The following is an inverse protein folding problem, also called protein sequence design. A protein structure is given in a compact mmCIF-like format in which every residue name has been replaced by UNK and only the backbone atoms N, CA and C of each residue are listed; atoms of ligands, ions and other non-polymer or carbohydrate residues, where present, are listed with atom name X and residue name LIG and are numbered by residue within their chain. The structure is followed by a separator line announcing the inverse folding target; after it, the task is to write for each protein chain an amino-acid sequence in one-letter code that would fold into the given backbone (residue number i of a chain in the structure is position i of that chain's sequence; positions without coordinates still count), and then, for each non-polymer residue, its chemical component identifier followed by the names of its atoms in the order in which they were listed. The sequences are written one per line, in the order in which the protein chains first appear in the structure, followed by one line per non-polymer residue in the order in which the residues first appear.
data_IF_754208553129
#
_entry.id   IF_754208553129
#
_cell.length_a   1.000
_cell.length_b   1.000
_cell.length_c   1.000
_cell.angle_alpha   90.00
_cell.angle_beta   90.00
_cell.angle_gamma   90.00
#
_symmetry.space_group_name_H-M   'P 1'
#
loop_
_entity.id
_entity.type
_entity.pdbx_description
1 polymer ?
#
# COMPACT_ATOMS: atom_id res chain seq x y z
N UNK A 1 -6.45 2.03 6.47
CA UNK A 1 -6.76 1.29 7.70
C UNK A 1 -5.44 1.10 8.67
N UNK A 2 -4.71 0.64 9.71
CA UNK A 2 -4.07 -0.50 9.74
C UNK A 2 -4.70 -1.48 10.58
N UNK A 3 -3.98 -2.49 10.99
CA UNK A 3 -4.11 -3.83 11.66
C UNK A 3 -2.73 -4.01 12.22
N UNK A 4 -3.42 -5.02 13.28
CA UNK A 4 -2.12 -6.05 13.61
C UNK A 4 -1.55 -7.07 12.73
N UNK A 5 -0.02 -7.26 12.54
CA UNK A 5 0.45 -8.38 12.28
C UNK A 5 1.48 -8.74 13.03
N UNK A 6 2.07 -8.66 14.15
CA UNK A 6 2.41 -8.55 14.82
C UNK A 6 3.69 -7.69 15.35
N UNK A 7 4.09 -6.58 14.35
CA UNK A 7 4.57 -5.50 14.16
C UNK A 7 6.45 -5.93 13.66
N UNK A 8 6.45 -7.48 12.63
CA UNK A 8 7.76 -7.73 12.31
C UNK A 8 7.85 -7.31 10.63
N UNK A 9 6.66 -7.19 10.28
CA UNK A 9 6.91 -5.94 8.81
C UNK A 9 5.94 -5.10 8.23
N UNK A 10 6.12 -4.67 7.54
CA UNK A 10 4.89 -3.51 6.91
C UNK A 10 4.44 -4.34 5.93
N UNK A 11 3.12 -4.86 5.92
CA UNK A 11 2.74 -5.36 5.01
C UNK A 11 1.32 -4.25 3.95
N UNK A 12 1.88 -4.11 3.12
CA UNK A 12 0.38 -3.14 2.62
C UNK A 12 -0.51 -4.80 1.35
N UNK A 13 -1.60 -3.98 2.04
CA UNK A 13 -2.65 -4.76 0.83
C UNK A 13 -3.47 -3.58 0.18
N UNK A 14 -3.58 -3.45 -1.12
CA UNK A 14 -4.25 -2.05 -1.61
C UNK A 14 -5.05 -2.56 -2.42
N UNK A 15 -6.35 -1.69 -2.17
CA UNK A 15 -6.71 -2.13 -3.63
C UNK A 15 -7.30 -0.67 -4.51
N UNK A 16 -7.16 -0.95 -5.87
CA UNK A 16 -7.50 -0.65 -6.79
C UNK A 16 -8.68 -0.44 -7.90
N UNK A 17 -9.32 0.24 -7.90
CA UNK A 17 -10.70 -0.11 -8.79
C UNK A 17 -10.94 0.99 -9.43
N UNK A 18 -12.22 1.21 -10.45
CA UNK A 18 -12.80 2.20 -11.14
C UNK A 18 -14.19 1.75 -10.65
N UNK A 19 -14.42 3.44 -9.37
CA UNK A 19 -16.00 2.96 -8.97
C UNK A 19 -17.01 3.49 -10.37
N UNK A 20 -16.59 4.64 -10.69
CA UNK A 20 -17.37 4.87 -12.24
C UNK A 20 -17.71 3.69 -13.06
N UNK A 21 -17.15 2.43 -12.98
CA UNK A 21 -17.43 1.17 -13.68
C UNK A 21 -17.94 0.19 -13.20
N UNK A 22 -18.30 -0.15 -11.84
CA UNK A 22 -18.92 -0.93 -11.08
C UNK A 22 -17.40 -1.61 -9.94
N UNK A 23 -16.52 -1.19 -9.71
CA UNK A 23 -15.78 -1.20 -8.84
C UNK A 23 -14.70 -2.56 -9.50
N UNK A 24 -14.60 -2.03 -10.92
CA UNK A 24 -13.62 -2.83 -11.51
C UNK A 24 -12.21 -2.75 -11.07
N UNK A 25 -11.69 -3.71 -10.76
CA UNK A 25 -10.31 -3.63 -10.12
C UNK A 25 -9.03 -3.61 -11.43
N UNK A 26 -8.52 -2.68 -11.47
CA UNK A 26 -7.63 -1.87 -12.42
C UNK A 26 -6.26 -2.56 -11.47
N UNK A 27 -5.73 -2.83 -13.03
CA UNK A 27 -3.99 -3.27 -13.16
C UNK A 27 -3.31 -2.41 -13.55
N UNK A 28 -2.27 -3.38 -13.12
CA UNK A 28 -0.50 -2.47 -13.53
C UNK A 28 -0.16 -1.25 -12.69
N UNK A 29 -1.12 -0.91 -11.43
CA UNK A 29 -0.65 0.25 -10.56
C UNK A 29 0.24 -0.14 -9.60
N UNK A 30 1.36 0.78 -9.25
CA UNK A 30 2.33 0.44 -8.11
C UNK A 30 2.26 1.56 -7.13
N UNK A 31 3.31 1.77 -6.00
CA UNK A 31 3.21 2.94 -5.47
C UNK A 31 4.67 3.09 -5.07
N UNK A 32 5.03 4.34 -5.18
CA UNK A 32 5.85 4.32 -4.15
C UNK A 32 5.46 4.96 -2.38
N UNK A 33 6.26 4.52 -1.46
CA UNK A 33 6.24 4.63 -0.08
C UNK A 33 7.30 5.30 0.64
N UNK A 34 7.09 6.11 1.48
CA UNK A 34 7.87 6.93 2.54
C UNK A 34 7.58 6.73 3.85
N UNK A 35 8.94 6.55 4.80
CA UNK A 35 8.50 6.30 5.91
C UNK A 35 9.52 7.61 6.74
N UNK A 36 9.21 8.79 7.29
CA UNK A 36 9.82 9.53 8.41
C UNK A 36 10.70 10.02 7.08
N UNK A 37 10.21 10.50 6.10
CA UNK A 37 11.27 11.03 4.58
C UNK A 37 11.73 10.35 3.86
N UNK A 38 12.30 9.37 4.62
CA UNK A 38 12.63 8.18 3.43
C UNK A 38 12.17 7.42 2.95
N UNK A 39 12.02 7.30 1.20
CA UNK A 39 11.60 6.33 0.62
C UNK A 39 12.03 4.90 0.50
N UNK A 40 11.02 4.09 0.74
CA UNK A 40 11.02 2.26 0.92
C UNK A 40 11.30 1.92 0.48
N UNK A 41 11.65 0.72 0.08
CA UNK A 41 12.26 -0.34 -1.54
C UNK A 41 11.29 -1.28 -1.51
N UNK A 42 9.78 -0.40 -2.14
CA UNK A 42 8.90 -1.19 -2.74
C UNK A 42 9.49 -1.20 -4.20
N UNK A 43 8.89 -2.46 -4.47
CA UNK A 43 9.66 -2.88 -5.94
C UNK A 43 8.87 -2.71 -7.10
N UNK A 44 8.80 -1.83 -8.10
CA UNK A 44 8.35 -1.42 -9.00
C UNK A 44 7.79 -2.88 -10.38
N UNK A 45 8.26 -3.96 -10.01
CA UNK A 45 7.76 -5.31 -10.75
C UNK A 45 6.50 -5.62 -9.65
N UNK A 46 6.52 -5.23 -8.67
CA UNK A 46 5.06 -5.48 -7.79
C UNK A 46 3.59 -4.66 -8.21
N UNK A 47 2.76 -5.05 -8.86
CA UNK A 47 1.88 -4.17 -9.56
C UNK A 47 0.82 -5.31 -9.47
N UNK A 48 -0.56 -4.18 -9.29
CA UNK A 48 -1.66 -4.95 -9.50
C UNK A 48 -2.74 -5.61 -10.45
N UNK A 49 -3.14 -6.35 -10.11
CA UNK A 49 -3.73 -7.12 -10.92
C UNK A 49 -5.41 -6.92 -11.40
N UNK A 50 -5.81 -7.03 -12.23
CA UNK A 50 -6.88 -7.04 -12.96
C UNK A 50 -7.87 -7.63 -12.51
N UNK A 51 -9.19 -7.92 -12.47
CA UNK A 51 -9.94 -9.19 -12.20
C UNK A 51 -10.02 -9.58 -10.88
N UNK A 52 -9.32 -10.86 -10.37
CA UNK A 52 -9.63 -11.21 -8.59
C UNK A 52 -9.51 -9.67 -7.83
N UNK A 53 -9.97 -9.88 -6.55
CA UNK A 53 -9.98 -9.32 -5.66
C UNK A 53 -10.18 -9.90 -4.36
N UNK A 54 -9.06 -10.97 -3.54
CA UNK A 54 -9.49 -11.54 -3.05
C UNK A 54 -9.42 -10.98 -1.77
N UNK A 55 -9.74 -11.44 -0.36
CA UNK A 55 -10.00 -10.48 0.57
C UNK A 55 -9.02 -11.01 1.65
N UNK A 56 -8.63 -9.90 2.42
CA UNK A 56 -7.42 -10.06 3.35
C UNK A 56 -8.75 -9.85 4.53
N UNK A 57 -7.48 -9.51 5.93
CA UNK A 57 -8.35 -9.36 7.07
C UNK A 57 -8.90 -8.04 6.99
N UNK A 58 -8.17 -7.07 6.54
CA UNK A 58 -8.97 -5.12 6.68
C UNK A 58 -9.91 -5.40 5.59
N UNK A 59 -9.94 -6.36 4.09
CA UNK A 59 -11.03 -5.92 2.90
C UNK A 59 -10.25 -6.30 1.99
N UNK A 60 -10.40 -6.18 0.49
CA UNK A 60 -10.57 -6.62 -0.23
C UNK A 60 -9.03 -6.53 -0.83
N UNK A 61 -8.02 -6.44 -1.47
CA UNK A 61 -7.07 -6.41 -2.26
C UNK A 61 -6.82 -6.52 -3.65
N UNK A 62 -5.85 -5.94 -4.69
CA UNK A 62 -5.44 -6.61 -5.63
C UNK A 62 -4.06 -6.09 -5.93
N UNK A 63 -3.58 -5.47 -5.08
CA UNK A 63 -1.85 -5.66 -4.46
C UNK A 63 -1.38 -5.84 -3.22
N UNK A 64 -0.53 -6.42 -3.10
CA UNK A 64 0.35 -6.84 -1.79
C UNK A 64 1.65 -6.81 -1.58
N UNK A 65 2.23 -6.49 -0.61
CA UNK A 65 4.23 -5.97 -0.78
C UNK A 65 4.16 -6.27 0.92
N UNK A 66 5.03 -6.86 1.04
CA UNK A 66 5.57 -6.67 2.51
C UNK A 66 7.26 -5.78 2.71
N UNK A 67 7.59 -5.60 3.57
CA UNK A 67 8.46 -4.76 3.90
C UNK A 67 9.27 -5.14 5.29
N UNK A 68 9.80 -6.10 5.61
CA UNK A 68 10.54 -6.51 7.02
C UNK A 68 11.25 -5.06 7.44
N UNK A 69 10.91 -5.43 8.99
CA UNK A 69 10.89 -4.00 9.77
C UNK A 69 12.73 -3.90 9.59
N UNK A 70 13.72 -4.35 9.53
CA UNK A 70 15.08 -4.25 9.15
C UNK A 70 15.51 -3.93 7.90
N UNK A 71 14.80 -3.22 7.28
CA UNK A 71 14.80 -2.58 5.94
C UNK A 71 13.39 -1.21 6.05
N UNK A 72 13.54 -0.73 7.22
CA UNK A 72 12.57 0.38 7.79
C UNK A 72 13.19 1.33 8.53
N UNK A 73 13.43 1.97 8.34
CA UNK A 73 13.89 3.45 9.30
C UNK A 73 13.63 3.33 10.78
N UNK A 74 14.27 3.22 11.85
CA UNK A 74 13.85 2.82 13.21
C UNK A 74 13.86 1.44 13.34
N UNK A 75 13.57 0.51 12.80
CA UNK A 75 13.72 -1.02 12.58
C UNK A 75 12.09 -1.46 13.16
N UNK A 76 11.35 -0.63 12.81
CA UNK A 76 9.74 -0.35 13.33
C UNK A 76 8.84 -0.10 12.59
N UNK A 77 7.74 -0.35 12.38
CA UNK A 77 6.52 -0.51 11.38
C UNK A 77 6.02 1.53 11.92
N UNK A 78 6.20 1.72 12.96
CA UNK A 78 5.19 2.87 13.74
C UNK A 78 6.12 4.14 13.29
N UNK A 79 5.45 5.30 12.60
CA UNK A 79 5.87 6.48 11.97
C UNK A 79 4.99 7.20 11.25
N UNK A 80 5.82 8.31 10.84
CA UNK A 80 4.45 8.52 9.62
C UNK A 80 5.34 8.33 8.06
N UNK A 81 3.90 7.78 7.41
CA UNK A 81 4.05 7.49 5.97
C UNK A 81 3.26 8.72 4.79
N UNK A 82 4.30 8.60 3.98
CA UNK A 82 3.42 9.31 2.44
C UNK A 82 3.64 8.28 1.73
N UNK A 83 2.92 8.17 1.09
CA UNK A 83 2.13 6.73 -0.14
C UNK A 83 1.50 8.05 -1.47
N UNK A 84 2.19 7.12 -2.81
CA UNK A 84 1.35 7.86 -3.76
C UNK A 84 1.37 6.53 -4.79
N UNK A 85 0.41 6.65 -5.43
CA UNK A 85 0.04 5.81 -6.80
C UNK A 85 1.54 6.24 -8.06
N UNK A 86 1.86 5.11 -8.63
CA UNK A 86 2.13 5.04 -10.21
C UNK A 86 1.47 4.11 -11.04
N UNK A 87 1.15 4.81 -12.32
CA UNK A 87 0.56 4.48 -13.37
C UNK A 87 1.67 2.78 -13.47
N UNK A 88 0.75 2.33 -14.89
CA UNK A 88 1.74 0.81 -15.80
C UNK A 88 2.99 1.88 -16.13
N UNK A 89 2.90 2.88 -16.60
CA UNK A 89 4.27 3.67 -17.37
C UNK A 89 5.00 3.99 -16.10
N UNK A 90 4.61 4.25 -14.53
CA UNK A 90 5.69 4.86 -13.55
C UNK A 90 5.17 6.23 -13.83
N UNK A 91 4.32 7.11 -14.32
CA UNK A 91 4.25 8.56 -13.83
C UNK A 91 3.10 8.32 -12.79
N UNK A 92 3.01 9.97 -12.03
CA UNK A 92 2.27 10.03 -10.73
C UNK A 92 0.88 10.04 -11.26
N UNK A 93 0.45 9.31 -10.63
CA UNK A 93 -1.26 9.22 -10.80
C UNK A 93 -2.08 9.38 -9.64
N UNK A 94 -1.25 9.87 -8.21
CA UNK A 94 -2.72 10.57 -7.52
C UNK A 94 -1.69 11.49 -6.47
N UNK A 95 -2.74 12.14 -5.72
CA UNK A 95 -1.92 13.06 -5.02
C UNK A 95 -1.28 12.35 -3.38
N UNK A 96 -0.53 12.88 -3.01
CA UNK A 96 0.00 11.96 -1.56
C UNK A 96 -1.06 11.85 -0.34
N UNK A 97 -1.25 10.67 -0.42
CA UNK A 97 -1.76 10.24 0.81
C UNK A 97 -0.78 10.46 2.14
N UNK A 98 -1.04 10.71 3.34
CA UNK A 98 -0.49 10.69 4.45
C UNK A 98 -1.07 10.16 5.75
N UNK A 99 -0.35 9.45 6.33
CA UNK A 99 -0.75 8.36 7.60
C UNK A 99 0.49 8.24 8.79
N UNK A 100 -0.13 7.68 9.58
CA UNK A 100 0.59 7.50 10.71
C UNK A 100 0.14 6.55 11.60
N UNK A 101 1.11 5.02 11.85
CA UNK A 101 0.79 4.21 12.62
C UNK A 101 2.31 4.56 13.84
N UNK A 102 1.26 4.54 14.92
CA UNK A 102 1.45 4.99 16.35
C UNK A 102 1.48 3.81 16.78
N UNK A 103 1.00 2.79 16.79
CA UNK A 103 1.54 1.24 17.21
C UNK A 103 2.36 0.21 16.26
N UNK A 104 3.55 -0.03 16.92
CA UNK A 104 4.40 -0.90 16.14
C UNK A 104 3.96 -2.35 16.27
N UNK A 105 2.80 -2.58 16.85
CA UNK A 105 2.36 -4.12 16.44
C UNK A 105 1.52 -4.16 15.39
N UNK A 106 0.94 -2.60 14.48
CA UNK A 106 -0.22 -2.47 13.56
C UNK A 106 0.76 -2.34 12.32
N UNK A 107 1.60 -3.04 11.47
CA UNK A 107 2.15 -3.33 10.60
C UNK A 107 1.43 -3.65 9.22
N UNK A 108 0.02 -4.25 9.21
CA UNK A 108 -0.92 -4.18 7.83
C UNK A 108 -1.52 -3.42 8.26
N UNK A 109 -1.24 -2.68 6.81
CA UNK A 109 -1.98 -1.21 6.28
C UNK A 109 -2.42 -1.51 4.94
N UNK A 110 -4.01 -0.89 4.60
CA UNK A 110 -5.07 -1.65 3.65
C UNK A 110 -5.62 -0.20 3.32
N UNK A 111 -5.65 0.57 2.26
CA UNK A 111 -6.08 1.79 1.57
C UNK A 111 -6.60 1.42 0.14
N UNK A 112 -7.86 1.93 -0.33
CA UNK A 112 -8.60 1.68 -1.87
C UNK A 112 -7.81 2.73 -2.06
N UNK A 113 -7.80 2.85 -3.86
CA UNK A 113 -7.42 3.64 -4.83
C UNK A 113 -8.50 3.71 -5.42
N UNK A 114 -9.37 5.20 -5.78
CA UNK A 114 -10.78 4.72 -6.58
C UNK A 114 -10.19 6.08 -7.48
N UNK A 115 -10.48 5.69 -8.95
CA UNK A 115 -10.24 6.18 -10.10
C UNK A 115 -12.50 6.68 -10.80
N UNK A 116 -12.50 7.26 -9.74
CA UNK A 116 -13.77 7.18 -9.71
C UNK A 116 -14.41 8.72 -10.71
#
# INVERSE_FOLDING_TARGET
NSGGNGGLELKLQLLFVHSGRGEEAQGSYFVVLKKDGAKLPVSDRVRSSTGDKPQGSLGQFNYEYSIGTGDLPGNSVAGSYAIWVLDGNGERDSDVFRFDIGDPQQGLVWIKFDQG
#
